data_IF_157645529665
#
_entry.id   IF_157645529665
#
_cell.length_a   1.000
_cell.length_b   1.000
_cell.length_c   1.000
_cell.angle_alpha   90.00
_cell.angle_beta   90.00
_cell.angle_gamma   90.00
#
_symmetry.space_group_name_H-M   'P 1'
#
loop_
_entity.id
_entity.type
_entity.pdbx_description
1 polymer ?
#
# COMPACT_ATOMS: atom_id res chain seq x y z
N UNK A 1 12.87 -21.32 -13.47
CA UNK A 1 13.49 -20.52 -13.14
C UNK A 1 12.92 -19.77 -13.17
N UNK A 2 12.21 -19.28 -12.71
CA UNK A 2 11.86 -18.54 -12.27
C UNK A 2 11.38 -18.13 -11.93
N UNK A 3 11.28 -18.38 -11.81
CA UNK A 3 10.33 -17.97 -11.06
C UNK A 3 10.74 -16.23 -10.46
N UNK A 4 11.41 -15.49 -11.43
CA UNK A 4 11.74 -14.30 -11.17
C UNK A 4 10.26 -13.76 -11.15
N UNK A 5 9.52 -14.29 -10.57
CA UNK A 5 8.15 -13.35 -10.13
C UNK A 5 7.98 -13.60 -8.38
N UNK A 6 8.97 -15.16 -7.97
CA UNK A 6 8.64 -15.00 -6.74
C UNK A 6 9.17 -14.03 -5.87
N UNK A 7 8.54 -13.00 -5.05
CA UNK A 7 9.12 -12.03 -3.80
C UNK A 7 9.28 -13.28 -2.06
N UNK A 8 10.28 -12.39 -1.96
CA UNK A 8 10.50 -13.15 -0.68
C UNK A 8 10.34 -12.55 0.40
N UNK A 9 9.57 -11.19 0.90
CA UNK A 9 9.25 -10.40 1.60
C UNK A 9 7.84 -9.88 1.35
N UNK A 10 7.16 -10.04 2.22
CA UNK A 10 5.68 -9.66 1.98
C UNK A 10 4.62 -9.15 2.94
N UNK A 11 3.94 -8.10 2.73
CA UNK A 11 3.29 -7.39 3.81
C UNK A 11 2.12 -6.85 3.66
N UNK A 12 0.82 -7.00 4.21
CA UNK A 12 -0.11 -6.14 4.15
C UNK A 12 -0.57 -4.98 5.00
N UNK A 13 -1.11 -4.37 4.39
CA UNK A 13 -1.18 -3.10 5.09
C UNK A 13 -2.46 -2.67 5.25
N UNK A 14 -3.18 -2.36 5.88
CA UNK A 14 -4.51 -1.59 5.92
C UNK A 14 -4.70 -1.02 6.99
N UNK A 15 -5.78 0.26 5.82
CA UNK A 15 -6.16 1.43 6.02
C UNK A 15 -7.36 1.98 6.23
N UNK A 16 -7.71 2.27 7.81
CA UNK A 16 -9.29 2.62 7.81
C UNK A 16 -9.53 4.07 7.59
N UNK A 17 -10.63 4.69 7.00
CA UNK A 17 -10.71 6.17 6.85
C UNK A 17 -12.09 6.54 7.61
N UNK A 18 -12.58 7.44 7.65
CA UNK A 18 -13.77 7.82 9.17
C UNK A 18 -14.78 7.31 8.23
N UNK A 19 -14.89 7.22 6.44
CA UNK A 19 -16.26 6.83 5.84
C UNK A 19 -15.77 6.38 4.22
N UNK A 20 -17.00 5.86 3.21
CA UNK A 20 -16.47 5.16 2.36
C UNK A 20 -15.71 6.80 1.26
N UNK A 21 -16.60 7.56 1.31
CA UNK A 21 -16.58 8.43 0.70
C UNK A 21 -14.99 9.08 0.27
N UNK A 22 -14.45 8.87 1.88
CA UNK A 22 -13.10 9.51 2.10
C UNK A 22 -11.84 8.30 1.60
N UNK A 23 -12.62 7.02 2.19
CA UNK A 23 -11.84 6.10 1.37
C UNK A 23 -11.58 6.18 -0.06
N UNK A 24 -12.79 6.21 -0.59
CA UNK A 24 -12.80 6.37 -2.20
C UNK A 24 -11.93 7.49 -2.60
N UNK A 25 -11.83 8.23 -2.17
CA UNK A 25 -10.86 9.86 -2.68
C UNK A 25 -9.68 9.24 -2.58
N UNK A 26 -9.10 8.50 -1.46
CA UNK A 26 -7.94 8.64 -1.24
C UNK A 26 -7.39 6.75 -1.69
N UNK A 27 -8.53 6.24 -2.37
CA UNK A 27 -8.02 5.30 -3.25
C UNK A 27 -7.44 6.12 -4.81
N UNK A 28 -7.98 6.93 -5.35
CA UNK A 28 -7.95 7.40 -6.78
C UNK A 28 -6.80 8.48 -6.62
N UNK A 29 -6.38 8.45 -4.92
CA UNK A 29 -5.01 9.78 -4.84
C UNK A 29 -4.12 9.12 -4.74
N UNK A 30 -3.95 7.50 -3.96
CA UNK A 30 -3.49 6.33 -3.79
C UNK A 30 -2.55 5.64 -5.09
N UNK A 31 -3.22 5.53 -6.32
CA UNK A 31 -3.33 5.31 -7.80
C UNK A 31 -1.84 5.68 -8.46
N UNK A 32 -1.82 6.52 -8.46
CA UNK A 32 -0.41 7.60 -9.30
C UNK A 32 0.71 7.43 -8.39
N UNK A 33 0.47 7.03 -7.05
CA UNK A 33 1.52 7.39 -6.07
C UNK A 33 2.04 5.51 -6.08
N UNK A 34 1.20 4.92 -6.26
CA UNK A 34 1.16 2.79 -6.73
C UNK A 34 2.66 3.09 -7.52
N UNK A 35 1.97 3.43 -8.50
CA UNK A 35 2.57 3.09 -10.12
C UNK A 35 4.25 3.85 -9.63
N UNK A 36 4.28 5.08 -9.39
CA UNK A 36 5.62 5.29 -9.22
C UNK A 36 6.82 4.80 -8.13
N UNK A 37 5.97 3.76 -7.36
CA UNK A 37 6.34 3.10 -6.46
C UNK A 37 7.07 1.78 -6.68
N UNK A 38 6.29 1.06 -8.00
CA UNK A 38 6.41 -0.44 -8.48
C UNK A 38 7.85 -0.41 -9.36
N UNK A 39 8.72 -1.67 -8.97
CA UNK A 39 9.85 -1.40 -10.03
C UNK A 39 9.97 -2.75 -10.13
N UNK A 40 11.11 -3.86 -10.55
CA UNK A 40 10.95 -4.81 -10.68
C UNK A 40 11.77 -5.47 -9.89
N UNK A 41 11.54 -5.05 -8.35
CA UNK A 41 12.10 -5.76 -7.08
C UNK A 41 11.01 -5.72 -6.13
N UNK A 42 9.90 -4.39 -6.84
CA UNK A 42 8.78 -4.51 -5.49
C UNK A 42 7.49 -4.57 -6.44
N UNK A 43 6.19 -5.15 -5.93
CA UNK A 43 5.21 -5.10 -6.41
C UNK A 43 4.03 -4.70 -5.63
N UNK A 44 3.49 -3.31 -5.45
CA UNK A 44 2.24 -3.22 -4.33
C UNK A 44 1.25 -3.02 -5.36
N UNK A 45 -0.08 -3.80 -4.41
CA UNK A 45 -1.15 -3.73 -4.92
C UNK A 45 -2.34 -3.45 -4.00
N UNK A 46 -3.18 -2.48 -4.30
CA UNK A 46 -4.22 -1.84 -3.93
C UNK A 46 -5.52 -1.91 -3.77
N UNK A 47 -6.51 -2.23 -2.63
CA UNK A 47 -7.95 -2.95 -3.01
C UNK A 47 -8.65 -2.04 -1.77
N UNK A 48 -10.10 -1.70 -2.72
CA UNK A 48 -11.45 -1.77 -1.36
C UNK A 48 -11.39 -3.00 -0.81
N UNK A 49 -11.25 -2.27 0.55
CA UNK A 49 -12.30 -3.50 2.17
C UNK A 49 -12.95 -2.72 2.68
N UNK A 50 -14.45 -3.64 2.47
CA UNK A 50 -15.61 -2.73 3.22
C UNK A 50 -16.20 -1.50 3.02
N UNK A 51 -16.28 -0.62 4.07
CA UNK A 51 -16.49 0.36 3.99
C UNK A 51 -16.16 2.04 3.47
N UNK A 52 -14.96 1.39 4.60
CA UNK A 52 -13.95 2.36 4.81
C UNK A 52 -12.60 2.53 5.23
N UNK A 53 -11.98 0.70 4.21
CA UNK A 53 -10.59 0.90 4.84
C UNK A 53 -10.30 0.22 3.17
N UNK A 54 -9.00 0.56 3.08
CA UNK A 54 -7.84 0.03 1.75
C UNK A 54 -7.34 -0.85 2.66
N UNK A 55 -6.88 -1.70 1.25
CA UNK A 55 -5.78 -2.72 1.46
C UNK A 55 -4.81 -2.64 0.72
N UNK A 56 -3.33 -2.80 1.39
CA UNK A 56 -2.12 -2.48 0.77
C UNK A 56 -1.47 -3.82 0.68
N UNK A 57 -0.79 -4.35 0.07
CA UNK A 57 -0.30 -5.63 -0.20
C UNK A 57 1.13 -5.25 -0.84
N UNK A 58 1.94 -5.68 -0.48
CA UNK A 58 3.36 -5.09 -0.91
C UNK A 58 4.45 -6.21 -0.91
N UNK A 59 5.11 -6.71 -2.04
CA UNK A 59 6.00 -7.90 -2.32
C UNK A 59 7.39 -7.32 -2.87
N UNK A 60 8.32 -8.11 -2.10
CA UNK A 60 9.71 -7.60 -2.79
C UNK A 60 10.68 -8.19 -2.22
N UNK A 61 11.70 -8.28 -3.62
CA UNK A 61 13.00 -8.88 -3.16
C UNK A 61 13.78 -8.64 -2.28
N UNK A 62 13.52 -7.29 -2.09
CA UNK A 62 14.76 -6.00 -1.64
C UNK A 62 14.20 -5.16 -0.10
N UNK A 63 14.77 -5.63 0.81
CA UNK A 63 14.57 -5.05 2.23
C UNK A 63 14.29 -3.46 2.05
N UNK A 64 14.96 -2.60 1.26
CA UNK A 64 15.63 -1.51 0.98
C UNK A 64 14.61 -0.83 0.05
N UNK A 65 13.80 -1.60 -0.69
CA UNK A 65 12.80 -0.92 -1.40
C UNK A 65 11.61 -1.44 -1.18
N UNK A 66 11.20 -2.45 0.06
CA UNK A 66 10.50 -3.07 0.65
C UNK A 66 10.09 -1.81 1.80
N UNK A 67 10.95 -1.45 2.57
CA UNK A 67 10.67 -0.56 3.39
C UNK A 67 10.20 0.81 2.83
N UNK A 68 10.66 1.33 2.13
CA UNK A 68 11.03 2.52 1.34
C UNK A 68 9.39 3.12 0.53
N UNK A 69 8.73 1.15 0.44
CA UNK A 69 7.40 1.66 -0.14
C UNK A 69 6.34 1.55 1.07
N UNK A 70 6.59 1.08 1.81
CA UNK A 70 5.85 0.79 3.55
C UNK A 70 5.58 2.44 3.73
N UNK A 71 6.76 3.11 4.40
CA UNK A 71 7.27 4.70 4.09
C UNK A 71 6.51 5.34 3.37
N UNK A 72 6.60 5.55 2.18
CA UNK A 72 5.92 6.64 1.41
C UNK A 72 4.62 6.14 1.38
N UNK A 73 3.80 4.65 1.62
CA UNK A 73 2.40 4.66 2.00
C UNK A 73 1.66 5.33 2.40
N UNK A 74 2.55 4.97 4.25
CA UNK A 74 2.10 5.66 5.03
C UNK A 74 2.57 7.37 5.25
N UNK A 75 3.35 7.83 4.51
CA UNK A 75 3.62 9.55 4.84
C UNK A 75 2.17 9.23 3.53
N UNK A 76 1.79 9.06 2.53
CA UNK A 76 1.11 9.68 1.80
C UNK A 76 -0.20 9.64 1.89
N UNK A 77 -0.77 8.24 2.71
CA UNK A 77 -1.69 8.16 3.97
C UNK A 77 -2.05 9.55 4.45
N UNK A 78 -0.93 9.83 5.22
CA UNK A 78 -0.70 10.69 6.39
C UNK A 78 -1.60 12.27 5.82
N UNK A 79 -0.75 12.47 4.85
CA UNK A 79 -1.10 13.98 3.92
C UNK A 79 -2.50 14.08 3.29
N UNK A 80 -3.30 12.72 2.94
CA UNK A 80 -4.52 12.86 2.62
C UNK A 80 -5.45 12.87 3.68
N UNK A 81 -5.45 12.15 4.85
CA UNK A 81 -6.27 11.94 6.14
C UNK A 81 -5.72 11.73 7.33
N UNK A 82 -5.30 13.52 7.58
CA UNK A 82 -4.89 13.16 9.26
C UNK A 82 -5.28 12.19 10.21
N UNK A 83 -6.18 11.81 10.21
CA UNK A 83 -7.48 10.70 10.79
C UNK A 83 -7.34 9.55 10.20
N UNK A 84 -6.70 9.18 9.60
CA UNK A 84 -6.57 7.58 8.91
C UNK A 84 -6.06 6.58 10.26
N UNK A 85 -5.93 5.20 9.96
CA UNK A 85 -5.79 4.67 10.89
C UNK A 85 -5.05 3.40 10.59
N UNK A 86 -4.09 2.83 11.37
CA UNK A 86 -3.56 1.79 10.45
C UNK A 86 -2.97 0.66 10.94
N UNK A 87 -3.58 -0.78 10.51
CA UNK A 87 -3.15 -1.80 10.86
C UNK A 87 -2.17 -2.33 9.98
N UNK A 88 -0.83 -2.89 10.48
CA UNK A 88 -0.44 -3.78 9.47
C UNK A 88 -0.38 -5.12 9.99
N UNK A 89 -0.39 -6.20 8.71
CA UNK A 89 -0.67 -7.13 9.06
C UNK A 89 0.50 -8.17 7.58
N UNK A 90 1.03 -9.31 8.61
CA UNK A 90 1.87 -9.44 7.95
C UNK A 90 1.96 -11.30 7.65
#
# INVERSE_FOLDING_TARGET
MNQSKNFTIESIIQIYFKDSQTRDISYNSFIPEIKKLQTNRSKILIEKKNHHALIFKIESNDITAFRASINEIISFGKIIDNTMQLAEIS
#
